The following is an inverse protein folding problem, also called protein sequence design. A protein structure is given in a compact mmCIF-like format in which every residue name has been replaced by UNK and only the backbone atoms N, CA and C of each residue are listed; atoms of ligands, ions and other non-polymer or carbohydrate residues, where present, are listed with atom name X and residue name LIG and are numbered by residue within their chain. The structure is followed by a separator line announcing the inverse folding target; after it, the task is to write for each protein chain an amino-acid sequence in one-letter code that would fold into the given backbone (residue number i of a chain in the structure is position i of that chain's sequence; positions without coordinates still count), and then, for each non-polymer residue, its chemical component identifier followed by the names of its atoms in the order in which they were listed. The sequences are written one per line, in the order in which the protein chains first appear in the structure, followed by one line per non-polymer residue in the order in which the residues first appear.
data_IF_326045756809
#
_entry.id   IF_326045756809
#
_cell.length_a   1.000
_cell.length_b   1.000
_cell.length_c   1.000
_cell.angle_alpha   90.00
_cell.angle_beta   90.00
_cell.angle_gamma   90.00
#
_symmetry.space_group_name_H-M   'P 1'
#
loop_
_entity.id
_entity.type
_entity.pdbx_description
1 polymer ?
#
# COMPACT_ATOMS: atom_id res chain seq x y z
N UNK A 1 1.52 -0.68 -10.75
CA UNK A 1 1.38 0.30 -10.47
C UNK A 1 1.39 -0.55 -8.77
N UNK A 2 1.21 0.25 -7.47
CA UNK A 2 1.29 -0.23 -6.24
C UNK A 2 0.27 0.04 -5.91
N UNK A 3 -0.30 -0.77 -4.82
CA UNK A 3 -1.50 -0.73 -3.72
C UNK A 3 -1.34 -0.86 -2.25
N UNK A 4 -1.33 -0.14 -1.21
CA UNK A 4 -0.70 -0.22 0.04
C UNK A 4 -2.23 -0.23 0.86
N UNK A 5 -2.29 -0.93 1.90
CA UNK A 5 -2.96 -1.08 2.95
C UNK A 5 -2.88 -0.89 4.20
N UNK A 6 -3.74 0.10 5.48
CA UNK A 6 -3.46 0.07 6.52
C UNK A 6 -4.28 -0.96 7.78
N UNK A 7 -4.64 -1.57 7.10
CA UNK A 7 -5.99 -2.56 7.77
C UNK A 7 -5.16 -4.15 7.67
N UNK A 8 -6.38 -4.81 6.95
CA UNK A 8 -5.85 -6.14 6.38
C UNK A 8 -5.16 -6.35 5.20
N UNK A 9 -4.14 -7.24 4.93
CA UNK A 9 -3.96 -7.16 3.95
C UNK A 9 -4.65 -7.53 2.64
N UNK A 10 -4.69 -6.95 1.19
CA UNK A 10 -5.07 -7.14 0.01
C UNK A 10 -4.98 -8.55 0.15
N UNK A 11 -6.39 -9.17 -0.46
CA UNK A 11 -6.96 -10.92 -0.04
C UNK A 11 -5.87 -11.40 -1.67
N UNK A 12 -5.41 -10.89 -2.57
CA UNK A 12 -4.34 -10.90 -3.70
C UNK A 12 -3.01 -10.97 -3.12
N UNK A 13 -2.55 -10.38 -2.03
CA UNK A 13 -1.29 -10.07 -1.65
C UNK A 13 -1.34 -11.11 -0.26
N UNK A 14 -2.23 -11.82 0.19
CA UNK A 14 -2.61 -12.92 0.88
C UNK A 14 -2.74 -14.14 0.72
N UNK A 15 -3.24 -14.41 -0.95
CA UNK A 15 -2.95 -15.32 -1.51
C UNK A 15 -1.60 -16.18 -1.91
N UNK A 16 -0.92 -14.94 -2.90
CA UNK A 16 0.09 -14.84 -3.26
C UNK A 16 1.47 -15.49 -1.91
N UNK A 17 1.01 -14.51 -1.15
CA UNK A 17 1.92 -14.84 0.31
C UNK A 17 2.10 -16.45 0.51
N UNK A 18 0.64 -17.19 0.58
CA UNK A 18 1.03 -18.72 0.74
C UNK A 18 1.60 -19.39 -0.15
N UNK A 19 2.08 -18.86 -1.41
CA UNK A 19 2.84 -19.64 -2.31
C UNK A 19 4.36 -19.73 -1.90
N UNK A 20 4.55 -18.15 -1.21
CA UNK A 20 6.23 -18.26 -0.63
C UNK A 20 6.70 -16.64 -0.77
N UNK A 21 7.30 -16.34 0.23
CA UNK A 21 7.08 -14.79 0.74
C UNK A 21 8.39 -14.42 -0.37
N UNK A 22 9.61 -15.48 -0.65
CA UNK A 22 10.43 -14.85 -1.82
C UNK A 22 10.17 -14.39 -3.00
N UNK A 23 8.85 -15.81 -3.23
CA UNK A 23 8.62 -15.50 -4.54
C UNK A 23 7.80 -14.25 -5.38
N UNK A 24 6.87 -13.86 -3.67
CA UNK A 24 5.99 -13.04 -3.32
C UNK A 24 6.72 -11.48 -3.84
N UNK A 25 7.90 -11.61 -3.32
CA UNK A 25 8.31 -10.10 -2.98
C UNK A 25 9.68 -10.07 -4.50
N UNK A 26 9.44 -11.42 -5.03
CA UNK A 26 10.65 -10.87 -6.19
C UNK A 26 9.55 -10.56 -7.53
N UNK A 27 8.09 -10.36 -7.47
CA UNK A 27 7.13 -9.88 -8.27
C UNK A 27 7.00 -8.23 -8.18
N UNK A 28 8.11 -7.93 -6.91
CA UNK A 28 8.17 -5.92 -6.86
C UNK A 28 8.98 -5.23 -7.39
N UNK A 29 10.09 -6.63 -7.64
CA UNK A 29 11.35 -6.25 -8.42
C UNK A 29 11.19 -6.42 -9.92
N UNK A 30 10.59 -7.24 -10.29
CA UNK A 30 9.81 -7.76 -11.78
C UNK A 30 9.29 -6.08 -12.27
N UNK A 31 8.30 -5.78 -11.44
CA UNK A 31 7.05 -4.86 -11.65
C UNK A 31 6.05 -4.72 -12.92
N UNK A 32 6.01 -5.91 -13.44
CA UNK A 32 4.90 -6.27 -14.21
C UNK A 32 3.62 -5.95 -14.10
N UNK A 33 3.42 -6.54 -12.98
CA UNK A 33 1.85 -6.36 -12.48
C UNK A 33 1.56 -5.29 -11.59
N UNK A 34 0.35 -5.32 -10.85
CA UNK A 34 0.23 -4.58 -9.46
C UNK A 34 0.78 -5.21 -8.61
N UNK A 35 1.67 -4.49 -7.77
CA UNK A 35 2.05 -5.15 -6.32
C UNK A 35 1.14 -4.66 -5.06
N UNK A 36 0.53 -5.19 -4.46
CA UNK A 36 0.06 -5.04 -3.07
C UNK A 36 1.07 -5.43 -1.82
N UNK A 37 0.56 -4.02 -0.87
CA UNK A 37 1.88 -4.71 0.48
C UNK A 37 0.60 -3.93 1.48
N UNK A 38 1.12 -4.39 3.17
CA UNK A 38 0.89 -3.37 3.89
C UNK A 38 1.51 -2.16 4.39
N UNK A 39 1.16 -1.50 5.10
CA UNK A 39 1.88 -0.12 5.02
C UNK A 39 2.84 -0.44 6.23
N UNK A 40 2.71 -1.32 7.05
CA UNK A 40 4.30 -1.89 7.67
C UNK A 40 5.71 -2.22 6.43
N UNK A 41 4.72 -2.40 5.84
CA UNK A 41 6.06 -3.02 4.62
C UNK A 41 6.78 -1.57 3.64
N UNK A 42 6.78 -0.37 3.77
CA UNK A 42 7.02 0.21 2.83
C UNK A 42 8.33 0.66 3.19
N UNK A 43 9.19 0.27 3.96
CA UNK A 43 10.43 0.56 3.80
C UNK A 43 10.98 -0.41 3.01
N UNK A 44 10.59 -1.43 2.62
CA UNK A 44 11.12 -2.46 1.31
C UNK A 44 10.62 -2.02 -0.29
N UNK A 45 9.77 -0.97 0.00
CA UNK A 45 9.10 -0.61 -1.27
C UNK A 45 9.39 0.44 -1.76
N UNK A 46 9.80 -0.24 -3.25
CA UNK A 46 10.50 1.02 -3.96
C UNK A 46 9.42 2.27 -4.79
N UNK A 47 9.74 2.99 -5.54
CA UNK A 47 8.80 4.16 -6.12
C UNK A 47 7.85 3.83 -7.10
N UNK A 48 7.00 3.95 -7.46
CA UNK A 48 6.01 4.20 -8.75
C UNK A 48 5.24 4.78 -9.61
N UNK A 49 4.72 5.23 -10.30
CA UNK A 49 4.39 6.18 -11.31
C UNK A 49 2.78 6.60 -10.21
N UNK A 50 1.80 5.24 -10.37
CA UNK A 50 0.63 5.27 -9.36
C UNK A 50 1.12 4.59 -8.17
N UNK A 51 0.49 4.82 -6.87
CA UNK A 51 0.39 3.92 -5.83
C UNK A 51 -1.21 4.79 -5.37
N UNK A 52 -1.60 3.49 -5.00
CA UNK A 52 -3.17 3.63 -4.58
C UNK A 52 -2.96 3.14 -2.84
N UNK A 53 -3.72 4.23 -1.84
CA UNK A 53 -3.37 3.73 -0.02
C UNK A 53 -4.99 3.54 0.18
N UNK A 54 -5.13 2.11 0.17
CA UNK A 54 -5.88 2.07 0.62
C UNK A 54 -6.50 2.23 2.44
N UNK A 55 -7.19 2.94 3.18
CA UNK A 55 -7.52 3.11 4.49
C UNK A 55 -8.56 2.14 4.71
N UNK A 56 -8.42 1.27 4.68
CA UNK A 56 -9.03 -0.51 5.06
C UNK A 56 -8.92 -0.70 6.55
N UNK A 57 -8.27 -0.33 7.28
CA UNK A 57 -8.52 -0.23 9.15
C UNK A 57 -7.10 0.29 9.65
N UNK A 58 -6.42 0.08 10.64
CA UNK A 58 -5.37 1.07 11.32
C UNK A 58 -6.15 2.17 11.98
N UNK A 59 -5.35 2.59 13.10
CA UNK A 59 -5.74 3.41 14.00
C UNK A 59 -5.50 5.00 13.05
N UNK A 60 -5.77 5.67 13.86
CA UNK A 60 -5.80 7.48 12.60
C UNK A 60 -4.17 7.80 13.04
N UNK A 61 -4.01 7.18 13.98
CA UNK A 61 -2.03 7.60 14.16
C UNK A 61 -1.06 6.74 13.00
N UNK A 62 -1.75 5.67 12.76
CA UNK A 62 -0.98 4.53 11.71
C UNK A 62 -0.92 5.03 10.53
N UNK A 63 -2.64 5.66 10.38
CA UNK A 63 -2.85 6.16 8.76
C UNK A 63 -1.93 7.48 8.83
N UNK A 64 -2.06 8.56 9.43
CA UNK A 64 -1.30 9.84 9.51
C UNK A 64 0.04 9.18 9.06
N UNK A 65 0.75 8.13 9.30
CA UNK A 65 1.84 7.76 9.59
C UNK A 65 2.19 7.40 7.83
N UNK A 66 0.95 6.46 7.70
CA UNK A 66 1.12 5.61 6.42
C UNK A 66 0.82 6.64 5.22
N UNK A 67 0.28 7.81 5.13
CA UNK A 67 -0.21 8.73 4.07
C UNK A 67 0.63 9.68 3.57
N UNK A 68 1.97 10.18 4.24
CA UNK A 68 3.54 11.14 3.52
C UNK A 68 3.56 9.46 3.04
N UNK A 69 4.40 8.82 4.00
CA UNK A 69 5.17 7.66 3.45
C UNK A 69 4.48 6.70 1.77
N UNK A 70 3.25 6.43 1.60
CA UNK A 70 2.52 6.32 0.59
C UNK A 70 2.73 7.46 -0.23
N UNK A 71 2.66 8.65 0.11
CA UNK A 71 3.20 9.96 -1.10
C UNK A 71 4.53 9.88 -1.48
N UNK A 72 5.51 9.63 -0.31
CA UNK A 72 6.74 9.42 -1.06
C UNK A 72 7.38 8.40 -2.25
N UNK A 73 6.09 7.21 -2.36
CA UNK A 73 6.16 6.09 -3.04
C UNK A 73 5.80 6.30 -4.52
N UNK A 74 4.74 7.38 -4.45
CA UNK A 74 4.36 8.19 -5.54
C UNK A 74 5.18 8.73 -6.60
N UNK A 75 5.64 8.47 -7.51
CA UNK A 75 6.28 9.88 -8.76
C UNK A 75 5.30 10.35 -9.54
N UNK A 76 4.34 10.23 -9.72
CA UNK A 76 3.18 10.99 -10.71
C UNK A 76 2.30 11.30 -10.39
N UNK A 77 1.46 9.81 -9.04
CA UNK A 77 0.19 9.78 -8.82
C UNK A 77 -0.12 8.88 -7.01
N UNK A 78 -0.66 9.87 -6.11
CA UNK A 78 -1.36 9.09 -4.81
C UNK A 78 -2.99 9.10 -5.10
N UNK A 79 -3.64 8.18 -5.18
CA UNK A 79 -4.95 7.79 -4.83
C UNK A 79 -4.72 7.32 -3.28
N UNK A 80 -5.91 8.32 -2.45
CA UNK A 80 -6.53 7.59 -1.17
C UNK A 80 -7.93 7.02 -1.30
N UNK A 81 -7.89 5.43 -1.14
CA UNK A 81 -9.26 5.43 -0.50
C UNK A 81 -10.06 5.03 0.39
N UNK A 82 -11.12 5.10 1.05
CA UNK A 82 -11.35 4.46 2.24
C UNK A 82 -12.74 5.83 2.83
N UNK A 83 -13.06 5.20 3.68
CA UNK A 83 -14.08 6.73 4.38
C UNK A 83 -13.85 7.96 4.03
N UNK A 84 -14.80 8.70 3.71
CA UNK A 84 -14.83 10.32 3.67
C UNK A 84 -15.00 11.27 4.70
N UNK A 85 -15.38 10.71 5.23
CA UNK A 85 -15.92 11.08 6.56
C UNK A 85 -14.73 11.16 7.41
N UNK A 86 -13.93 10.09 7.66
CA UNK A 86 -12.56 9.94 8.35
C UNK A 86 -11.32 10.08 7.11
N UNK A 87 -11.12 10.37 5.96
CA UNK A 87 -10.40 10.66 5.16
C UNK A 87 -9.98 12.39 5.17
N UNK A 88 -11.30 12.78 5.06
CA UNK A 88 -11.31 14.65 5.74
C UNK A 88 -10.88 14.97 6.39
N UNK A 89 -11.06 13.94 7.73
CA UNK A 89 -10.28 14.50 9.20
C UNK A 89 -8.45 13.97 9.30
N UNK A 90 -8.33 13.72 8.38
CA UNK A 90 -6.61 12.93 8.64
C UNK A 90 -5.97 13.86 7.23
N UNK A 91 -6.75 14.09 6.53
CA UNK A 91 -6.06 15.18 5.46
C UNK A 91 -6.41 16.67 5.75
#
# INVERSE_FOLDING_TARGET
MLVITTGEEHPWAQHELSFGEDAYWRQLAEGEDVFCAHASALGRIGRRAVVVLAVNGGTDSEVAVALPAALEKAETQLIVCGDPQRLRSLL
#
